data_IF_500917429671
#
_entry.id   IF_500917429671
#
_cell.length_a   1.000
_cell.length_b   1.000
_cell.length_c   1.000
_cell.angle_alpha   90.00
_cell.angle_beta   90.00
_cell.angle_gamma   90.00
#
_symmetry.space_group_name_H-M   'P 1'
#
loop_
_entity.id
_entity.type
_entity.pdbx_description
1 polymer ?
#
# COMPACT_ATOMS: atom_id res chain seq x y z
N UNK A 1 -8.74 26.14 26.57
CA UNK A 1 -8.37 24.85 25.87
C UNK A 1 -7.70 25.42 24.28
N UNK A 2 -7.62 26.82 24.23
CA UNK A 2 -7.38 27.76 22.58
C UNK A 2 -6.00 27.90 22.39
N UNK A 3 -5.28 27.93 23.81
CA UNK A 3 -3.92 28.29 23.73
C UNK A 3 -2.92 27.08 23.67
N UNK A 4 -3.25 25.89 24.44
CA UNK A 4 -2.26 24.44 24.22
C UNK A 4 -2.81 24.47 23.06
N UNK A 5 -3.72 24.15 22.08
CA UNK A 5 -3.92 23.98 20.55
C UNK A 5 -2.95 24.55 19.64
N UNK A 6 -2.89 26.31 19.91
CA UNK A 6 -1.88 27.12 18.95
C UNK A 6 -0.43 26.50 19.37
N UNK A 7 0.22 26.35 20.55
CA UNK A 7 1.16 25.98 20.84
C UNK A 7 1.75 24.47 20.33
N UNK A 8 0.80 23.59 20.60
CA UNK A 8 0.76 22.24 19.76
C UNK A 8 1.12 22.49 18.25
N UNK A 9 0.37 23.45 17.47
CA UNK A 9 0.59 23.09 15.80
C UNK A 9 1.44 24.41 15.77
N UNK A 10 1.99 25.02 16.54
CA UNK A 10 3.14 25.75 16.20
C UNK A 10 4.56 24.62 16.27
N UNK A 11 4.21 24.01 17.03
CA UNK A 11 5.60 23.20 16.98
C UNK A 11 5.87 21.64 16.28
N UNK A 12 4.23 21.51 15.86
CA UNK A 12 4.47 20.13 14.43
C UNK A 12 5.51 21.38 13.83
N UNK A 13 4.83 22.60 12.94
CA UNK A 13 5.36 22.93 12.15
C UNK A 13 6.64 23.33 12.27
N UNK A 14 7.28 23.70 13.11
CA UNK A 14 8.67 23.96 12.96
C UNK A 14 9.40 22.68 13.18
N UNK A 15 8.74 21.19 13.61
CA UNK A 15 9.73 19.64 13.72
C UNK A 15 9.37 19.79 12.03
N UNK A 16 7.87 19.82 11.18
CA UNK A 16 8.07 19.30 9.61
C UNK A 16 9.12 20.10 8.89
N UNK A 17 8.82 21.34 9.07
CA UNK A 17 10.36 22.41 8.46
C UNK A 17 11.57 22.08 8.60
N UNK A 18 11.70 21.75 10.21
CA UNK A 18 13.56 21.27 10.11
C UNK A 18 13.64 19.92 9.42
N UNK A 19 12.70 18.95 9.67
CA UNK A 19 12.64 17.64 8.69
C UNK A 19 13.16 17.81 7.07
N UNK A 20 12.30 18.87 6.93
CA UNK A 20 12.22 18.97 5.35
C UNK A 20 13.87 19.93 4.82
N UNK A 21 13.77 21.05 5.72
CA UNK A 21 15.35 21.57 6.15
C UNK A 21 16.42 20.79 5.39
N UNK A 22 16.89 19.50 6.46
CA UNK A 22 17.48 18.78 6.66
C UNK A 22 17.13 17.90 5.62
N UNK A 23 16.62 17.43 4.94
CA UNK A 23 15.68 16.32 3.88
C UNK A 23 16.88 17.03 2.53
N UNK A 24 16.50 18.63 2.66
CA UNK A 24 17.28 19.24 1.09
C UNK A 24 18.59 19.71 0.93
N UNK A 25 19.22 19.55 2.31
CA UNK A 25 20.65 19.89 2.45
C UNK A 25 21.54 19.02 2.65
N UNK A 26 20.84 17.47 3.33
CA UNK A 26 22.02 16.38 2.84
C UNK A 26 21.73 15.77 1.85
N UNK A 27 20.62 15.65 1.35
CA UNK A 27 20.01 15.17 -0.28
C UNK A 27 19.36 16.07 -0.76
N UNK A 28 20.08 16.83 -1.54
CA UNK A 28 19.84 17.63 -3.03
C UNK A 28 19.52 17.22 -3.68
N UNK A 29 17.40 17.06 -4.62
CA UNK A 29 17.32 16.32 -5.54
C UNK A 29 18.16 16.69 -6.75
N UNK A 30 18.85 17.31 -6.86
CA UNK A 30 19.46 17.36 -8.32
C UNK A 30 20.99 16.36 -8.07
N UNK A 31 21.33 16.44 -7.43
CA UNK A 31 22.26 15.71 -6.70
C UNK A 31 22.20 14.47 -6.34
N UNK A 32 21.68 14.28 -6.18
CA UNK A 32 21.19 12.65 -5.12
C UNK A 32 20.04 11.79 -5.88
N UNK A 33 20.63 10.40 -6.12
CA UNK A 33 19.42 9.52 -6.92
C UNK A 33 18.19 9.67 -5.94
N UNK A 34 17.86 9.24 -7.29
CA UNK A 34 15.67 9.40 -6.69
C UNK A 34 15.60 8.40 -5.60
N UNK A 35 15.98 6.99 -5.88
CA UNK A 35 15.64 6.32 -4.70
C UNK A 35 16.28 6.85 -3.28
N UNK A 36 17.50 6.76 -3.39
CA UNK A 36 17.69 7.53 -2.34
C UNK A 36 17.37 8.79 -1.42
N UNK A 37 17.02 9.29 -2.38
CA UNK A 37 15.85 11.09 -2.01
C UNK A 37 14.90 10.56 -1.13
N UNK A 38 14.33 9.46 -1.64
CA UNK A 38 13.09 9.05 -1.37
C UNK A 38 13.28 8.35 -0.10
N UNK A 39 14.44 7.15 0.35
CA UNK A 39 14.49 6.34 1.27
C UNK A 39 14.67 7.66 2.63
N UNK A 40 15.87 8.70 2.45
CA UNK A 40 16.10 9.55 3.37
C UNK A 40 14.29 10.60 3.68
N UNK A 41 13.95 11.04 2.39
CA UNK A 41 12.62 11.10 2.84
C UNK A 41 11.63 10.55 4.10
N UNK A 42 11.47 9.29 3.60
CA UNK A 42 11.24 8.19 4.61
C UNK A 42 11.73 8.21 6.01
N UNK A 43 13.14 8.12 6.04
CA UNK A 43 13.47 7.93 6.82
C UNK A 43 13.73 9.39 8.33
N UNK A 44 13.58 10.40 7.47
CA UNK A 44 13.25 11.95 8.24
C UNK A 44 11.97 11.94 8.63
N UNK A 45 10.36 11.09 7.99
CA UNK A 45 9.38 11.04 8.78
C UNK A 45 8.42 11.72 7.62
N UNK A 46 9.12 12.08 6.30
CA UNK A 46 8.56 13.06 5.44
C UNK A 46 7.86 12.47 4.50
N UNK A 47 7.64 11.00 4.58
CA UNK A 47 6.47 9.85 3.56
C UNK A 47 5.35 10.17 3.87
N UNK A 48 4.89 10.34 5.40
CA UNK A 48 3.41 10.11 5.51
C UNK A 48 3.35 10.52 6.84
N UNK A 49 3.68 12.08 6.85
CA UNK A 49 3.73 12.73 8.18
C UNK A 49 2.40 12.18 9.26
N UNK A 50 2.05 11.97 9.05
CA UNK A 50 0.65 11.75 9.93
C UNK A 50 0.86 9.91 10.59
N UNK A 51 1.97 9.41 10.44
CA UNK A 51 2.25 8.11 10.69
C UNK A 51 3.09 8.09 11.47
N UNK A 52 3.63 7.28 12.41
CA UNK A 52 3.94 6.68 13.37
C UNK A 52 5.56 7.12 13.37
N UNK A 53 6.54 7.82 13.78
CA UNK A 53 7.92 8.08 13.98
C UNK A 53 8.71 6.71 13.47
N UNK A 54 9.50 6.30 12.84
CA UNK A 54 9.94 5.18 12.66
C UNK A 54 9.28 4.53 11.06
N UNK A 55 7.70 4.94 11.06
CA UNK A 55 6.98 4.36 9.82
C UNK A 55 6.85 5.04 9.09
N UNK A 56 7.76 5.88 8.26
CA UNK A 56 7.62 7.27 7.50
C UNK A 56 6.84 8.28 8.07
N UNK A 57 6.38 8.64 9.00
CA UNK A 57 6.16 9.87 9.52
C UNK A 57 6.56 10.75 10.46
N UNK A 58 5.82 11.64 11.35
CA UNK A 58 6.52 12.65 12.32
C UNK A 58 5.18 12.20 13.22
N UNK A 59 4.31 11.34 13.37
CA UNK A 59 2.99 11.65 14.42
C UNK A 59 2.05 12.86 13.70
N UNK A 60 2.15 13.67 13.08
CA UNK A 60 1.55 15.32 13.45
C UNK A 60 0.43 15.08 12.44
N UNK A 61 -0.32 16.18 12.31
CA UNK A 61 -1.31 16.43 11.38
C UNK A 61 -1.21 16.24 10.00
N UNK A 62 -2.13 15.29 9.46
CA UNK A 62 -1.68 15.47 7.77
C UNK A 62 -1.97 16.42 6.59
N UNK A 63 -2.25 17.55 7.05
CA UNK A 63 -2.33 18.74 6.68
C UNK A 63 -0.95 19.23 6.29
N UNK A 64 0.24 18.65 6.92
CA UNK A 64 1.46 19.46 6.98
C UNK A 64 2.21 18.54 5.79
N UNK A 65 1.24 17.31 4.73
CA UNK A 65 1.74 16.39 3.92
C UNK A 65 1.84 17.70 2.52
N UNK A 66 0.89 18.23 2.49
CA UNK A 66 1.20 19.78 1.33
C UNK A 66 2.11 20.16 1.64
N UNK A 67 2.75 20.92 2.38
CA UNK A 67 3.52 21.91 2.92
C UNK A 67 5.19 20.66 2.03
N UNK A 68 5.31 19.55 2.94
CA UNK A 68 5.90 18.86 2.42
C UNK A 68 6.13 18.84 0.88
N UNK A 69 5.58 18.02 0.58
CA UNK A 69 5.26 17.86 -1.04
C UNK A 69 5.60 19.23 -1.93
N UNK A 70 5.13 20.46 -1.21
CA UNK A 70 5.32 21.81 -1.96
C UNK A 70 6.59 21.83 -1.73
N UNK A 71 7.30 21.88 -0.46
CA UNK A 71 9.44 22.37 -0.53
C UNK A 71 9.84 21.20 -1.39
N UNK A 72 9.29 19.92 -1.51
CA UNK A 72 10.21 18.95 -2.00
C UNK A 72 10.40 19.92 -3.86
N UNK A 73 9.02 19.91 -3.97
CA UNK A 73 8.87 20.47 -5.87
C UNK A 73 9.87 21.55 -6.07
N UNK A 74 9.55 22.58 -5.58
CA UNK A 74 10.24 24.23 -5.25
C UNK A 74 11.63 23.89 -4.95
N UNK A 75 12.27 22.77 -4.59
CA UNK A 75 13.98 22.44 -4.51
C UNK A 75 14.17 21.40 -5.86
N UNK A 76 13.51 21.22 -6.52
CA UNK A 76 13.51 20.40 -7.99
C UNK A 76 13.28 18.95 -7.83
N UNK A 77 12.84 18.33 -6.63
CA UNK A 77 12.71 17.31 -6.16
C UNK A 77 11.09 16.61 -7.10
N UNK A 78 11.28 15.60 -6.81
CA UNK A 78 10.23 15.06 -7.48
C UNK A 78 9.27 13.91 -6.34
N UNK A 79 8.08 13.94 -6.89
CA UNK A 79 7.03 13.38 -5.72
C UNK A 79 6.28 12.42 -6.48
N UNK A 80 7.03 11.90 -7.95
CA UNK A 80 6.36 10.82 -8.46
C UNK A 80 6.11 9.44 -8.03
N UNK A 81 6.75 9.11 -6.90
CA UNK A 81 7.31 7.85 -6.25
C UNK A 81 4.90 7.53 -6.09
N UNK A 82 4.19 8.30 -5.65
CA UNK A 82 3.02 8.11 -5.33
C UNK A 82 2.27 8.01 -6.73
N UNK A 83 2.98 8.64 -7.73
CA UNK A 83 2.33 8.39 -8.79
C UNK A 83 2.28 6.81 -9.38
N UNK A 84 3.40 6.70 -9.19
CA UNK A 84 4.69 4.90 -9.40
C UNK A 84 4.10 3.85 -9.17
N UNK A 85 3.78 4.22 -7.50
CA UNK A 85 3.76 3.28 -6.71
C UNK A 85 2.09 3.45 -5.72
N UNK A 86 0.86 3.95 -6.66
CA UNK A 86 -0.26 4.93 -6.15
C UNK A 86 -1.24 3.76 -5.02
N UNK A 87 -1.31 2.31 -5.34
CA UNK A 87 -1.85 1.39 -4.69
C UNK A 87 -1.07 0.91 -3.58
N UNK A 88 0.20 0.84 -3.80
CA UNK A 88 1.08 1.11 -2.56
C UNK A 88 0.92 1.88 -1.55
N UNK A 89 1.30 3.19 -1.43
CA UNK A 89 1.48 4.45 -1.39
C UNK A 89 0.27 4.65 -0.89
N UNK A 90 -1.00 4.84 -1.61
CA UNK A 90 -1.76 5.59 -1.22
C UNK A 90 -2.86 4.57 -0.67
N UNK A 91 -2.86 3.35 -0.51
CA UNK A 91 -3.66 2.16 -0.15
C UNK A 91 -2.98 1.44 0.99
N UNK A 92 -1.97 0.65 0.22
CA UNK A 92 -1.43 -0.70 1.10
C UNK A 92 -0.82 0.08 2.26
N UNK A 93 0.02 1.36 2.41
CA UNK A 93 0.39 1.86 2.99
C UNK A 93 0.01 1.88 4.65
N UNK A 94 -1.41 2.31 4.20
CA UNK A 94 -2.55 2.90 5.66
C UNK A 94 -3.22 1.32 6.01
N UNK A 95 -3.38 0.59 5.26
CA UNK A 95 -4.20 -0.47 4.93
C UNK A 95 -2.55 -1.46 6.35
N UNK A 96 -1.36 -1.26 6.03
CA UNK A 96 -0.37 -1.98 6.97
C UNK A 96 -0.43 -1.10 8.37
N UNK A 97 -0.35 0.05 8.03
CA UNK A 97 -0.63 0.64 9.89
C UNK A 97 -1.63 0.65 10.72
N UNK A 98 -2.86 0.37 9.94
CA UNK A 98 -4.41 -0.40 10.55
C UNK A 98 -4.05 -1.48 11.21
N UNK A 99 -3.89 -2.82 10.32
CA UNK A 99 -3.72 -4.11 10.29
C UNK A 99 -2.79 -5.07 10.02
N UNK A 100 -1.39 -4.11 10.23
CA UNK A 100 -0.34 -4.88 9.66
C UNK A 100 0.72 -5.14 11.00
N UNK A 101 1.35 -5.79 11.11
CA UNK A 101 1.89 -6.24 12.35
C UNK A 101 3.49 -5.11 12.59
N UNK A 102 3.64 -4.78 13.53
CA UNK A 102 4.96 -4.20 13.23
C UNK A 102 6.45 -4.24 12.16
N UNK A 103 6.37 -5.92 12.28
CA UNK A 103 7.36 -6.78 11.34
C UNK A 103 6.85 -5.97 9.92
N UNK A 104 5.73 -6.39 9.75
CA UNK A 104 5.17 -5.96 8.02
C UNK A 104 5.24 -4.52 7.89
N UNK A 105 4.75 -3.70 8.99
CA UNK A 105 5.17 -2.69 8.83
C UNK A 105 6.74 -1.89 8.24
N UNK A 106 7.73 -2.92 9.12
CA UNK A 106 9.00 -2.67 8.98
C UNK A 106 9.57 -2.65 7.66
N UNK A 107 9.01 -4.70 6.69
CA UNK A 107 9.62 -4.88 5.83
C UNK A 107 9.37 -3.99 4.47
N UNK A 108 7.67 -3.60 4.75
CA UNK A 108 7.10 -3.20 3.53
C UNK A 108 7.17 -1.61 3.66
N UNK A 109 6.76 -1.02 4.05
CA UNK A 109 6.96 0.61 3.63
C UNK A 109 7.59 1.31 3.43
N UNK A 110 9.19 1.20 3.50
CA UNK A 110 10.08 1.76 2.96
C UNK A 110 10.29 1.14 2.30
N UNK A 111 10.21 0.12 1.22
CA UNK A 111 10.24 -0.32 0.07
C UNK A 111 9.12 0.22 -0.93
N UNK A 112 8.06 0.04 -0.06
CA UNK A 112 7.16 0.81 -0.58
C UNK A 112 7.20 2.19 -1.35
N UNK A 113 7.69 3.06 -0.65
CA UNK A 113 7.69 4.04 -0.60
C UNK A 113 8.52 5.01 -1.47
N UNK A 114 10.02 4.21 -1.87
CA UNK A 114 11.03 4.07 -2.37
C UNK A 114 10.73 3.79 -4.05
N UNK A 115 9.90 3.13 -4.21
CA UNK A 115 9.48 2.49 -5.38
C UNK A 115 9.99 1.21 -5.65
N UNK A 116 11.15 0.91 -4.73
CA UNK A 116 11.99 -0.85 -5.02
C UNK A 116 10.95 -1.42 -5.15
N UNK A 117 9.80 -1.81 -4.42
CA UNK A 117 8.45 -2.73 -4.50
C UNK A 117 6.75 -2.04 -4.70
N UNK A 118 6.61 -2.04 -6.45
CA UNK A 118 5.43 -1.88 -6.78
C UNK A 118 4.54 -2.66 -6.51
N UNK A 119 3.59 -2.19 -5.95
CA UNK A 119 2.11 -2.72 -5.61
C UNK A 119 0.73 -3.07 -6.25
N UNK A 120 0.35 -4.28 -6.35
CA UNK A 120 -1.10 -3.68 -6.85
C UNK A 120 -2.31 -4.26 -6.00
N UNK A 121 -3.33 -4.12 -6.19
CA UNK A 121 -4.94 -4.69 -5.95
C UNK A 121 -5.49 -5.73 -6.47
N UNK A 122 -6.09 -6.81 -5.81
CA UNK A 122 -6.54 -7.82 -6.09
C UNK A 122 -8.05 -7.99 -5.65
N UNK A 123 -8.68 -7.43 -5.81
CA UNK A 123 -10.27 -7.30 -5.27
C UNK A 123 -11.16 -7.48 -6.38
N UNK A 124 -11.41 -6.99 -7.20
CA UNK A 124 -12.33 -7.83 -8.50
C UNK A 124 -12.09 -9.26 -9.18
N UNK A 125 -13.29 -9.98 -9.34
CA UNK A 125 -12.89 -11.26 -9.84
C UNK A 125 -14.01 -10.79 -11.46
N UNK A 126 -13.27 -11.81 -12.62
CA UNK A 126 -15.03 -12.39 -13.42
C UNK A 126 -16.42 -12.49 -12.53
N UNK A 127 -17.32 -11.69 -12.57
CA UNK A 127 -18.55 -12.08 -11.92
C UNK A 127 -18.67 -11.44 -10.50
N UNK A 128 -17.53 -10.88 -10.06
CA UNK A 128 -17.82 -10.20 -8.44
C UNK A 128 -16.69 -8.66 -8.66
N UNK A 129 -17.15 -7.73 -9.43
CA UNK A 129 -17.02 -6.41 -9.32
C UNK A 129 -17.43 -5.69 -7.97
N UNK A 130 -18.55 -5.22 -8.41
CA UNK A 130 -19.24 -4.21 -7.05
C UNK A 130 -19.81 -4.89 -5.82
N UNK A 131 -20.45 -5.96 -5.70
CA UNK A 131 -20.42 -7.44 -4.93
C UNK A 131 -18.76 -8.15 -4.41
N UNK A 132 -18.37 -7.19 -3.54
CA UNK A 132 -16.53 -7.96 -3.31
C UNK A 132 -16.54 -8.56 -2.26
N UNK A 133 -17.82 -8.95 -1.60
CA UNK A 133 -18.18 -10.07 -0.65
C UNK A 133 -19.12 -11.34 -1.42
N UNK A 134 -19.28 -10.77 -2.57
CA UNK A 134 -19.64 -12.36 -3.58
C UNK A 134 -17.92 -12.95 -4.20
N UNK A 135 -16.88 -12.23 -3.90
CA UNK A 135 -15.83 -13.35 -4.66
C UNK A 135 -15.55 -14.62 -4.16
N UNK A 136 -14.92 -15.58 -4.90
CA UNK A 136 -15.34 -16.37 -5.52
C UNK A 136 -13.10 -17.24 -5.01
N UNK A 137 -12.16 -16.41 -5.70
CA UNK A 137 -10.82 -16.95 -5.51
C UNK A 137 -10.91 -17.48 -3.54
N UNK A 138 -10.48 -18.62 -3.46
CA UNK A 138 -9.92 -19.96 -2.54
C UNK A 138 -8.48 -19.81 -1.95
N UNK A 139 -8.73 -19.84 -0.33
CA UNK A 139 -7.56 -20.00 0.22
C UNK A 139 -8.01 -21.02 1.39
N UNK A 140 -6.76 -22.28 1.31
CA UNK A 140 -7.32 -23.43 1.89
C UNK A 140 -5.90 -23.65 3.04
N UNK A 141 -5.62 -23.53 4.28
CA UNK A 141 -4.90 -23.42 5.17
C UNK A 141 -4.28 -24.70 5.00
N UNK A 142 -3.17 -24.87 4.81
CA UNK A 142 -2.38 -26.31 4.50
C UNK A 142 -0.81 -25.73 5.31
N UNK A 143 -1.02 -26.46 6.86
CA UNK A 143 -0.23 -26.33 7.82
C UNK A 143 0.34 -24.69 8.24
N UNK A 144 1.16 -23.70 7.48
CA UNK A 144 1.84 -22.98 8.20
C UNK A 144 1.43 -22.13 6.98
N UNK A 145 0.99 -22.47 5.52
CA UNK A 145 0.66 -21.92 4.23
C UNK A 145 -0.77 -22.18 4.33
N UNK A 146 -1.09 -20.97 2.91
CA UNK A 146 -2.58 -21.16 2.15
C UNK A 146 -2.13 -21.29 1.05
N UNK A 147 -3.02 -22.58 0.13
CA UNK A 147 -3.01 -22.74 -0.99
C UNK A 147 -3.99 -21.89 -1.71
N UNK A 148 -4.16 -21.12 -2.66
CA UNK A 148 -4.93 -20.30 -3.03
C UNK A 148 -4.64 -20.25 -4.81
N UNK A 149 -6.05 -20.45 -5.21
CA UNK A 149 -6.77 -20.65 -6.27
C UNK A 149 -7.92 -19.88 -6.48
N UNK A 150 -7.97 -19.44 -8.17
CA UNK A 150 -8.58 -18.48 -8.62
C UNK A 150 -8.37 -17.36 -9.78
N UNK A 151 -8.93 -16.61 -10.15
CA UNK A 151 -8.77 -15.48 -10.74
C UNK A 151 -8.88 -13.87 -10.18
N UNK A 152 -8.14 -13.02 -10.55
CA UNK A 152 -8.26 -11.82 -10.30
C UNK A 152 -8.68 -10.99 -11.58
N UNK A 153 -8.94 -9.82 -12.04
CA UNK A 153 -9.34 -9.13 -13.01
C UNK A 153 -8.91 -7.76 -12.38
N UNK A 154 -9.37 -6.61 -14.02
CA UNK A 154 -8.58 -4.92 -13.73
C UNK A 154 -7.79 -4.77 -12.62
N UNK A 155 -6.87 -5.49 -12.62
CA UNK A 155 -5.71 -5.50 -11.64
C UNK A 155 -4.79 -3.98 -12.49
N UNK A 156 -4.73 -2.76 -11.55
CA UNK A 156 -3.64 -2.17 -11.93
C UNK A 156 -2.01 -2.55 -11.50
N UNK A 157 -1.65 -2.21 -12.38
CA UNK A 157 0.25 -2.48 -12.11
C UNK A 157 0.68 -3.57 -12.04
N UNK A 158 -0.36 -4.71 -12.25
CA UNK A 158 -0.19 -5.73 -11.70
C UNK A 158 1.59 -6.63 -12.61
N UNK A 159 1.62 -6.07 -13.42
CA UNK A 159 2.40 -6.78 -14.45
C UNK A 159 3.64 -6.06 -14.00
N UNK A 160 4.11 -5.09 -13.04
CA UNK A 160 5.27 -4.18 -12.67
C UNK A 160 5.19 -4.86 -11.22
N UNK A 161 4.05 -5.04 -10.58
CA UNK A 161 4.26 -5.30 -8.93
C UNK A 161 4.68 -6.63 -8.48
N UNK A 162 5.65 -6.10 -7.33
CA UNK A 162 6.04 -7.19 -6.62
C UNK A 162 4.75 -7.97 -5.49
N UNK A 163 4.18 -7.00 -5.10
CA UNK A 163 3.01 -7.78 -4.09
C UNK A 163 1.78 -7.24 -4.84
N UNK A 164 1.13 -7.84 -4.41
CA UNK A 164 -0.11 -7.65 -3.95
C UNK A 164 -1.09 -7.78 -3.23
N UNK A 165 -2.29 -6.91 -3.08
CA UNK A 165 -2.71 -6.85 -1.69
C UNK A 165 -4.04 -8.09 -2.44
N UNK A 166 -4.39 -8.89 -1.73
CA UNK A 166 -5.21 -10.15 -1.90
C UNK A 166 -6.43 -10.23 -1.32
N UNK A 167 -7.45 -10.44 -1.71
CA UNK A 167 -8.60 -11.30 -0.71
C UNK A 167 -8.91 -12.44 -1.23
N UNK A 168 -9.37 -12.90 -0.05
CA UNK A 168 -9.78 -14.62 -0.77
C UNK A 168 -11.06 -14.95 0.09
N UNK A 169 -11.86 -16.56 -0.29
CA UNK A 169 -12.47 -16.64 0.48
C UNK A 169 -11.77 -18.07 1.08
N UNK A 170 -11.72 -17.83 2.82
CA UNK A 170 -11.03 -19.00 3.38
C UNK A 170 -12.07 -19.55 4.04
N UNK A 171 -13.77 -19.36 3.99
CA UNK A 171 -14.64 -19.82 4.81
C UNK A 171 -15.81 -19.67 4.10
N UNK A 172 -16.52 -20.65 3.48
CA UNK A 172 -17.75 -20.90 2.55
C UNK A 172 -19.29 -20.90 3.01
N UNK A 173 -18.81 -21.58 4.43
CA UNK A 173 -20.49 -21.97 4.99
C UNK A 173 -20.62 -20.56 6.25
N UNK A 174 -20.06 -19.48 5.94
CA UNK A 174 -20.18 -18.60 6.96
C UNK A 174 -20.90 -17.47 6.09
N UNK A 175 -21.19 -16.51 6.60
CA UNK A 175 -21.75 -14.81 6.01
C UNK A 175 -20.97 -14.78 5.41
N UNK A 176 -21.01 -14.16 3.77
CA UNK A 176 -20.51 -14.06 2.64
C UNK A 176 -18.97 -12.83 3.76
N UNK A 177 -18.67 -11.50 4.46
CA UNK A 177 -18.45 -10.82 4.95
C UNK A 177 -17.65 -11.42 5.97
N UNK A 178 -17.66 -12.31 6.61
CA UNK A 178 -17.06 -13.28 7.55
C UNK A 178 -15.86 -14.15 7.48
N UNK A 179 -16.33 -14.54 6.10
CA UNK A 179 -15.72 -15.53 5.33
C UNK A 179 -14.63 -15.05 4.42
N UNK A 180 -13.82 -14.06 4.47
CA UNK A 180 -12.92 -13.32 3.94
C UNK A 180 -11.47 -13.11 4.97
N UNK A 181 -10.48 -13.53 3.51
CA UNK A 181 -8.92 -13.59 4.46
C UNK A 181 -8.23 -12.51 3.59
N UNK A 182 -7.96 -11.39 4.47
CA UNK A 182 -6.35 -10.65 3.76
C UNK A 182 -5.38 -10.84 3.46
N UNK A 183 -4.56 -11.25 2.35
CA UNK A 183 -3.19 -11.49 1.98
C UNK A 183 -2.36 -10.31 1.49
N UNK A 184 -1.14 -10.13 2.22
CA UNK A 184 -0.15 -9.77 1.02
C UNK A 184 0.25 -11.02 0.02
N UNK A 185 0.50 -10.68 -1.02
CA UNK A 185 1.24 -12.45 -1.90
C UNK A 185 2.04 -11.61 -2.91
N UNK A 186 3.48 -11.83 -2.89
CA UNK A 186 4.73 -12.04 -3.99
C UNK A 186 3.69 -12.95 -4.81
N UNK A 187 4.10 -11.69 -6.23
CA UNK A 187 3.43 -11.85 -7.41
C UNK A 187 4.48 -12.69 -8.49
N UNK A 188 5.66 -13.20 -7.79
CA UNK A 188 6.65 -14.08 -8.53
C UNK A 188 6.39 -15.62 -7.86
N UNK A 189 5.88 -15.75 -7.28
CA UNK A 189 5.11 -16.88 -6.50
C UNK A 189 4.47 -17.55 -7.58
N UNK A 190 5.29 -18.58 -7.32
CA UNK A 190 4.86 -20.17 -7.91
C UNK A 190 3.85 -20.45 -8.07
N UNK A 191 2.72 -20.63 -9.37
CA UNK A 191 1.24 -20.74 -9.02
C UNK A 191 0.28 -19.33 -9.63
N UNK A 192 1.58 -17.97 -9.45
CA UNK A 192 0.96 -16.61 -9.66
C UNK A 192 0.59 -16.60 -11.43
N UNK A 193 -0.07 -16.04 -12.04
CA UNK A 193 0.05 -15.85 -13.33
C UNK A 193 -0.12 -14.47 -13.51
N UNK A 194 0.10 -13.41 -14.11
CA UNK A 194 -0.24 -12.31 -14.57
C UNK A 194 -0.34 -12.17 -16.10
N UNK A 195 -1.52 -11.82 -16.52
CA UNK A 195 -1.45 -11.31 -17.94
C UNK A 195 -2.16 -10.16 -17.64
N UNK A 196 -1.38 -9.56 -19.03
CA UNK A 196 -1.84 -7.60 -19.28
C UNK A 196 -2.92 -8.06 -20.07
N UNK A 197 -3.92 -6.74 -20.02
CA UNK A 197 -4.93 -7.17 -20.87
C UNK A 197 -4.71 -5.60 -21.59
N UNK A 198 -4.46 -6.20 -22.85
CA UNK A 198 -3.92 -4.91 -23.91
C UNK A 198 -5.37 -4.59 -24.39
N UNK A 199 -5.37 -2.96 -24.58
CA UNK A 199 -6.10 -1.75 -25.34
C UNK A 199 -6.00 -1.91 -26.41
N UNK A 200 -7.02 -1.37 -27.77
CA UNK A 200 -6.86 -1.06 -28.70
C UNK A 200 -5.17 -0.35 -29.05
N UNK A 201 -4.78 0.07 -28.09
CA UNK A 201 -3.75 1.42 -27.91
C UNK A 201 -2.52 0.43 -28.10
N UNK A 202 -2.38 -0.56 -27.55
CA UNK A 202 -0.99 -1.44 -27.05
C UNK A 202 -0.88 -1.04 -26.06
N UNK A 203 -1.34 -0.50 -25.01
CA UNK A 203 -1.32 -0.11 -23.51
C UNK A 203 -1.90 -1.18 -22.54
N UNK A 204 -1.44 -1.56 -21.51
CA UNK A 204 -1.79 -2.63 -20.49
C UNK A 204 -2.29 -2.08 -19.10
N UNK A 205 -3.06 -0.74 -18.88
CA UNK A 205 -2.92 -0.25 -17.90
C UNK A 205 -3.91 -1.87 -16.59
N UNK A 206 -4.60 -3.16 -17.34
CA UNK A 206 -4.85 -3.57 -16.29
C UNK A 206 -4.52 -5.18 -16.63
N UNK A 207 -4.82 -6.05 -15.68
CA UNK A 207 -4.40 -7.29 -15.93
C UNK A 207 -5.33 -8.44 -15.53
N UNK A 208 -5.46 -9.59 -15.80
CA UNK A 208 -6.13 -10.80 -15.31
C UNK A 208 -4.47 -11.26 -14.65
N UNK A 209 -4.62 -11.66 -13.04
CA UNK A 209 -4.47 -12.29 -12.83
C UNK A 209 -4.52 -13.81 -12.08
N UNK A 210 -4.07 -14.88 -12.23
CA UNK A 210 -4.37 -16.42 -12.05
C UNK A 210 -3.34 -16.89 -10.96
N UNK A 211 -4.40 -17.57 -10.11
CA UNK A 211 -3.68 -18.17 -8.68
C UNK A 211 -4.03 -19.80 -9.36
N UNK A 212 -2.61 -20.95 -9.28
CA UNK A 212 -3.06 -22.16 -9.58
C UNK A 212 -2.50 -22.97 -8.66
N UNK A 213 -2.91 -23.28 -7.06
CA UNK A 213 -2.32 -23.92 -5.71
C UNK A 213 -1.10 -22.99 -5.65
N UNK A 214 -1.21 -21.37 -5.49
CA UNK A 214 -0.46 -20.41 -5.16
C UNK A 214 0.07 -20.97 -3.74
N UNK A 215 1.20 -20.57 -3.41
CA UNK A 215 1.23 -20.93 -1.93
C UNK A 215 1.22 -19.55 -1.14
N UNK A 216 0.85 -18.88 -0.06
CA UNK A 216 1.24 -17.62 0.10
C UNK A 216 1.89 -18.30 2.11
N UNK A 217 2.31 -17.62 2.89
CA UNK A 217 2.70 -18.23 3.98
C UNK A 217 1.55 -17.55 4.76
N UNK A 218 1.13 -18.17 6.06
CA UNK A 218 0.36 -17.22 6.79
C UNK A 218 1.04 -16.15 7.85
N UNK A 219 2.23 -16.20 7.71
CA UNK A 219 2.90 -14.84 7.93
C UNK A 219 3.12 -13.26 7.50
N UNK A 220 2.13 -13.46 6.44
CA UNK A 220 1.43 -12.72 4.90
C UNK A 220 -0.12 -12.59 5.03
N UNK A 221 -0.43 -13.10 5.97
CA UNK A 221 -1.83 -12.71 6.49
C UNK A 221 -2.11 -11.57 7.34
N UNK A 222 -2.83 -10.65 6.51
CA UNK A 222 -3.62 -9.28 7.25
C UNK A 222 -4.18 -9.18 8.28
N UNK A 223 -4.70 -8.64 9.70
CA UNK A 223 -5.16 -9.06 10.36
C UNK A 223 -5.52 -10.65 10.62
N UNK A 224 -6.78 -11.03 11.66
CA UNK A 224 -7.27 -12.53 11.46
C UNK A 224 -8.26 -13.27 10.55
N UNK A 225 -8.17 -14.80 9.86
CA UNK A 225 -9.12 -14.76 9.43
C UNK A 225 -10.34 -14.77 9.49
N UNK A 226 -11.08 -14.60 8.47
CA UNK A 226 -12.40 -13.78 8.60
C UNK A 226 -12.52 -12.48 8.65
N UNK A 227 -11.34 -11.47 9.03
CA UNK A 227 -10.89 -10.27 8.77
C UNK A 227 -10.83 -9.34 8.07
N UNK A 228 -10.98 -10.37 6.70
CA UNK A 228 -10.03 -9.74 5.59
C UNK A 228 -11.64 -8.59 4.63
N UNK A 229 -12.74 -8.58 5.47
CA UNK A 229 -13.61 -7.72 4.85
C UNK A 229 -13.01 -6.40 5.53
N UNK A 230 -13.00 -6.09 7.01
CA UNK A 230 -12.49 -5.31 7.45
C UNK A 230 -11.40 -4.50 7.07
N UNK A 231 -10.25 -5.69 6.67
CA UNK A 231 -8.83 -5.08 5.72
C UNK A 231 -9.41 -4.46 5.03
N UNK A 232 -10.00 -4.95 3.97
CA UNK A 232 -10.21 -4.32 2.71
C UNK A 232 -11.19 -3.24 2.53
N UNK A 233 -11.99 -3.01 3.52
CA UNK A 233 -12.61 -1.57 3.72
C UNK A 233 -11.88 -0.83 4.25
N UNK A 234 -10.86 -0.63 4.78
CA UNK A 234 -9.82 0.28 5.14
C UNK A 234 -9.03 -0.02 3.69
N UNK A 235 -8.51 -0.44 2.92
CA UNK A 235 -7.75 -0.28 1.83
C UNK A 235 -8.85 0.49 1.48
N UNK A 236 -9.69 0.21 0.74
CA UNK A 236 -10.96 1.19 0.05
C UNK A 236 -11.04 2.55 0.29
N UNK A 237 -11.15 2.68 1.78
CA UNK A 237 -11.38 4.12 2.40
C UNK A 237 -10.09 5.02 2.20
N UNK A 238 -8.73 4.39 2.34
CA UNK A 238 -7.42 4.90 1.94
C UNK A 238 -7.69 5.71 0.58
N UNK A 239 -7.87 4.61 0.00
CA UNK A 239 -8.39 4.80 -1.88
C UNK A 239 -9.30 6.05 -2.27
N UNK A 240 -10.01 6.39 -1.26
CA UNK A 240 -11.12 7.73 -1.59
C UNK A 240 -10.21 9.24 -1.14
N UNK A 241 -9.26 8.74 -0.49
CA UNK A 241 -8.38 9.74 0.19
C UNK A 241 -6.92 10.21 -0.77
N UNK A 242 -6.57 8.96 -1.55
CA UNK A 242 -5.51 8.81 -2.41
C UNK A 242 -6.13 9.06 -3.93
N UNK A 243 -7.40 9.10 -4.27
CA UNK A 243 -7.91 9.38 -5.59
C UNK A 243 -8.59 10.06 -5.99
N UNK A 244 -9.59 10.38 -4.79
CA UNK A 244 -10.54 11.56 -4.93
C UNK A 244 -10.14 12.81 -4.02
#
# INVERSE_FOLDING_TARGET
>A
MSESATTTATTDEARVSEAIDRLLAENPPGETEREAFWGAQFDLGLAWVQFPEGKGGLGVSPRFQTTVNRAIVDAGGSVDNRRMNVLGIGMGAGTLIAHGTEEMQDRWLRPMFTTEEIWCQMFSEPGAGSDLAGLSTTAVKEGDTWVVNGQKVWTTLGHLARWGMLVTRTDPDVPKHAGLTYFIVDMETEGVEVRPLYQITGEAEFNEVYFDDAHIPDSYRVGDVGQGWSVAMTTLMNERVAIG
#
